data_IF_222081357017
#
_entry.id   IF_222081357017
#
_cell.length_a   1.000
_cell.length_b   1.000
_cell.length_c   1.000
_cell.angle_alpha   90.00
_cell.angle_beta   90.00
_cell.angle_gamma   90.00
#
_symmetry.space_group_name_H-M   'P 1'
#
loop_
_entity.id
_entity.type
_entity.pdbx_description
1 polymer ?
#
# COMPACT_ATOMS: atom_id res chain seq x y z
N UNK A 1 39.38 13.05 37.44
CA UNK A 1 38.17 11.88 37.18
C UNK A 1 37.29 12.57 36.64
N UNK A 2 36.36 13.49 37.72
CA UNK A 2 35.04 14.16 37.72
C UNK A 2 34.56 14.76 36.68
N UNK A 3 35.53 15.55 35.75
CA UNK A 3 35.17 16.54 34.89
C UNK A 3 34.85 15.49 33.47
N UNK A 4 35.78 14.27 33.25
CA UNK A 4 35.59 13.01 32.21
C UNK A 4 34.35 12.60 32.01
N UNK A 5 34.10 12.04 33.59
CA UNK A 5 33.12 11.60 33.97
C UNK A 5 31.66 12.31 33.15
N UNK A 6 31.61 13.64 33.85
CA UNK A 6 30.44 14.13 32.85
C UNK A 6 30.46 14.88 31.24
N UNK A 7 31.93 14.80 30.87
CA UNK A 7 31.72 14.83 29.54
C UNK A 7 31.37 13.44 29.34
N UNK A 8 31.55 12.36 29.50
CA UNK A 8 31.15 11.12 28.90
C UNK A 8 29.70 10.93 29.34
N UNK A 9 28.85 11.37 30.32
CA UNK A 9 27.59 11.62 30.45
C UNK A 9 26.59 12.28 29.21
N UNK A 10 27.55 14.03 29.39
CA UNK A 10 27.06 14.80 28.41
C UNK A 10 26.95 13.48 26.65
N UNK A 11 27.93 13.02 26.43
CA UNK A 11 27.54 12.59 25.65
C UNK A 11 27.25 11.64 25.01
N UNK A 12 26.72 10.78 25.44
CA UNK A 12 25.91 9.92 26.08
C UNK A 12 24.49 10.61 26.08
N UNK A 13 24.03 11.15 26.92
CA UNK A 13 22.76 12.15 26.54
C UNK A 13 22.84 12.31 25.38
N UNK A 14 23.38 13.05 24.24
CA UNK A 14 23.20 13.87 23.28
C UNK A 14 23.33 12.36 21.86
N UNK A 15 23.92 11.88 21.89
CA UNK A 15 23.97 10.59 21.37
C UNK A 15 22.41 9.54 21.89
N UNK A 16 22.01 9.42 22.58
CA UNK A 16 20.77 9.03 23.24
C UNK A 16 19.86 10.10 22.71
N UNK A 17 19.68 11.04 22.80
CA UNK A 17 19.04 12.33 22.23
C UNK A 17 18.79 12.13 20.61
N UNK A 18 20.00 12.09 20.24
CA UNK A 18 20.07 11.73 18.15
C UNK A 18 19.38 10.66 17.98
N UNK A 19 19.76 9.70 18.71
CA UNK A 19 19.02 8.13 18.55
C UNK A 19 17.69 8.57 18.26
N UNK A 20 16.95 8.44 19.02
CA UNK A 20 15.44 9.20 19.65
C UNK A 20 14.95 9.94 18.51
N UNK A 21 15.71 10.92 17.88
CA UNK A 21 15.24 12.19 17.18
C UNK A 21 15.24 11.08 15.97
N UNK A 22 15.85 10.46 15.39
CA UNK A 22 16.42 9.52 14.38
C UNK A 22 15.12 8.74 14.04
N UNK A 23 15.22 7.94 15.21
CA UNK A 23 13.97 6.63 14.98
C UNK A 23 12.82 7.54 14.94
N UNK A 24 12.08 8.86 15.14
CA UNK A 24 10.93 9.52 15.16
C UNK A 24 10.72 10.33 13.70
N UNK A 25 11.68 10.31 13.24
CA UNK A 25 11.84 10.79 11.68
C UNK A 25 11.66 9.85 11.12
N UNK A 26 12.65 8.72 11.25
CA UNK A 26 12.29 7.10 10.26
C UNK A 26 10.76 7.00 10.59
N UNK A 27 10.04 6.65 11.72
CA UNK A 27 8.86 6.31 11.45
C UNK A 27 7.60 7.33 11.45
N UNK A 28 7.81 8.50 11.51
CA UNK A 28 6.57 9.40 10.98
C UNK A 28 6.84 9.39 8.93
N UNK A 29 8.17 9.13 8.73
CA UNK A 29 8.22 8.79 6.73
C UNK A 29 7.75 7.72 6.78
N UNK A 30 7.95 6.09 6.75
CA UNK A 30 7.64 5.20 6.59
C UNK A 30 6.03 4.91 6.65
N UNK A 31 5.40 5.90 8.28
CA UNK A 31 4.18 5.79 7.88
C UNK A 31 3.40 6.10 6.95
N UNK A 32 3.86 7.07 6.46
CA UNK A 32 3.46 7.83 5.20
C UNK A 32 3.78 7.18 3.77
N UNK A 33 5.21 6.61 3.85
CA UNK A 33 4.88 6.04 2.60
C UNK A 33 4.50 4.52 2.59
N UNK A 34 3.86 4.21 3.39
CA UNK A 34 3.20 2.97 4.00
C UNK A 34 1.61 3.42 3.34
N UNK A 35 1.18 4.43 3.72
CA UNK A 35 -0.33 5.06 3.35
C UNK A 35 -0.19 5.32 2.16
N UNK A 36 0.72 6.01 1.34
CA UNK A 36 0.80 5.98 0.20
C UNK A 36 1.00 4.62 -0.49
N UNK A 37 1.83 3.58 -0.16
CA UNK A 37 1.93 2.51 -0.73
C UNK A 37 0.19 1.70 -1.17
N UNK A 38 -0.45 1.80 0.15
CA UNK A 38 -1.94 1.44 0.15
C UNK A 38 -2.97 2.28 -1.00
N UNK A 39 -2.57 3.47 -1.32
CA UNK A 39 -3.22 4.68 -2.20
C UNK A 39 -2.49 3.65 -3.85
N UNK A 40 -1.55 3.47 -3.42
CA UNK A 40 -0.91 2.73 -4.84
C UNK A 40 -1.96 1.18 -5.24
N UNK A 41 -1.80 0.56 -4.42
CA UNK A 41 -2.21 -0.51 -4.56
C UNK A 41 -3.64 -0.57 -5.11
N UNK A 42 -4.24 0.27 -4.12
CA UNK A 42 -6.10 0.89 -4.31
C UNK A 42 -5.80 1.15 -5.93
N UNK A 43 -4.87 1.93 -6.92
CA UNK A 43 -5.31 2.82 -7.88
C UNK A 43 -4.80 1.44 -8.69
N UNK A 44 -4.28 0.72 -8.46
CA UNK A 44 -3.93 -0.39 -9.05
C UNK A 44 -5.08 -1.35 -9.63
N UNK A 45 -5.63 -1.65 -8.43
CA UNK A 45 -7.34 -2.17 -8.86
C UNK A 45 -7.96 -1.19 -9.92
N UNK A 46 -8.19 0.11 -9.46
CA UNK A 46 -9.03 1.29 -9.90
C UNK A 46 -8.65 0.75 -11.52
N UNK A 47 -7.44 0.95 -11.63
CA UNK A 47 -7.08 0.63 -13.37
C UNK A 47 -7.36 -0.56 -13.66
N UNK A 48 -7.75 -1.63 -13.23
CA UNK A 48 -7.92 -3.13 -13.79
C UNK A 48 -9.25 -2.54 -14.17
N UNK A 49 -10.20 -2.31 -13.32
CA UNK A 49 -11.51 -2.29 -13.01
C UNK A 49 -12.00 -1.82 -14.20
N UNK A 50 -11.20 -0.21 -14.84
CA UNK A 50 -11.78 0.65 -15.60
C UNK A 50 -11.10 -0.50 -17.29
N UNK A 51 -10.37 -1.08 -16.99
CA UNK A 51 -9.92 -1.64 -18.37
C UNK A 51 -11.02 -2.62 -18.67
N UNK A 52 -11.63 -3.51 -17.80
CA UNK A 52 -12.71 -4.00 -17.72
C UNK A 52 -14.21 -3.20 -18.00
N UNK A 53 -14.10 -2.26 -17.73
CA UNK A 53 -15.49 -1.26 -18.03
C UNK A 53 -15.38 -1.37 -19.40
N UNK A 54 -13.94 -0.54 -20.32
CA UNK A 54 -13.61 -0.67 -21.64
C UNK A 54 -13.83 -1.47 -22.57
N UNK A 55 -13.37 -3.18 -22.11
CA UNK A 55 -13.14 -4.04 -22.52
C UNK A 55 -15.04 -4.57 -22.84
N UNK A 56 -15.53 -4.12 -21.88
CA UNK A 56 -17.29 -4.10 -21.92
C UNK A 56 -17.65 -3.83 -23.03
N UNK A 57 -17.53 -2.28 -22.75
CA UNK A 57 -18.24 -1.01 -23.58
C UNK A 57 -17.76 -1.63 -25.14
N UNK A 58 -17.06 -1.90 -25.41
CA UNK A 58 -16.18 -2.34 -26.48
C UNK A 58 -16.72 -3.70 -27.47
N UNK A 59 -17.53 -4.32 -26.55
CA UNK A 59 -18.07 -5.93 -26.95
C UNK A 59 -19.92 -5.48 -27.76
N UNK A 60 -20.23 -3.70 -27.14
CA UNK A 60 -21.39 -3.55 -27.21
C UNK A 60 -21.59 -3.40 -28.57
N UNK A 61 -23.09 -3.77 -29.09
CA UNK A 61 -23.16 -3.98 -30.76
C UNK A 61 -22.80 -2.16 -31.67
N UNK A 62 -24.14 -1.48 -30.48
CA UNK A 62 -23.42 0.08 -30.88
C UNK A 62 -22.53 0.77 -30.69
N UNK A 63 -21.56 0.08 -30.05
CA UNK A 63 -20.18 0.69 -29.78
C UNK A 63 -19.76 1.34 -30.91
N UNK A 64 -19.11 2.78 -30.75
CA UNK A 64 -19.00 3.85 -31.80
C UNK A 64 -17.82 3.58 -32.30
N UNK A 65 -17.98 4.28 -33.62
CA UNK A 65 -15.84 3.86 -34.47
C UNK A 65 -15.34 4.88 -33.64
N UNK A 66 -15.26 5.59 -33.27
CA UNK A 66 -13.85 6.36 -31.79
C UNK A 66 -14.28 5.63 -30.63
N UNK A 67 -15.16 5.12 -29.96
CA UNK A 67 -14.95 4.05 -29.45
C UNK A 67 -13.80 3.01 -29.61
N UNK A 68 -14.37 2.50 -30.66
CA UNK A 68 -13.49 0.93 -31.61
C UNK A 68 -12.10 1.27 -31.57
N UNK A 69 -11.81 2.57 -32.29
CA UNK A 69 -10.53 3.00 -33.06
C UNK A 69 -9.78 3.90 -31.60
N UNK A 70 -9.93 4.21 -30.38
CA UNK A 70 -9.30 4.61 -29.44
C UNK A 70 -9.33 3.79 -28.07
N UNK A 71 -10.45 2.58 -28.11
CA UNK A 71 -10.84 2.38 -26.61
C UNK A 71 -9.61 1.04 -26.94
N UNK A 72 -9.31 0.13 -28.37
CA UNK A 72 -8.34 -0.65 -28.49
C UNK A 72 -7.33 -0.42 -27.68
N UNK A 73 -6.34 1.02 -28.49
CA UNK A 73 -5.16 1.92 -27.80
C UNK A 73 -5.03 2.12 -25.98
N UNK A 74 -6.06 2.64 -26.09
CA UNK A 74 -6.21 2.83 -24.34
C UNK A 74 -6.34 1.31 -23.55
N UNK A 75 -6.74 0.55 -23.96
CA UNK A 75 -6.60 -0.62 -22.80
C UNK A 75 -5.17 -0.92 -23.14
N UNK A 76 -4.67 -1.50 -24.41
CA UNK A 76 -2.88 -1.62 -24.40
C UNK A 76 -2.40 -0.59 -23.55
N UNK A 77 -2.07 0.82 -23.38
CA UNK A 77 -1.62 1.37 -22.86
C UNK A 77 -1.90 1.61 -21.37
N UNK A 78 -2.95 1.35 -20.61
CA UNK A 78 -3.81 1.13 -19.58
C UNK A 78 -3.07 -0.72 -18.79
N UNK A 79 -2.84 -1.18 -19.36
CA UNK A 79 -2.01 -2.25 -19.33
C UNK A 79 -0.51 -2.48 -19.26
N UNK A 80 0.11 -1.51 -20.00
CA UNK A 80 1.16 -1.21 -19.80
C UNK A 80 1.89 -0.34 -19.10
N UNK A 81 0.58 0.58 -18.76
CA UNK A 81 1.04 1.37 -17.23
C UNK A 81 0.54 0.13 -16.09
N UNK A 82 -0.04 -0.94 -16.41
CA UNK A 82 0.12 -2.07 -14.85
C UNK A 82 0.86 -2.69 -14.58
N UNK A 83 1.79 -2.47 -15.26
CA UNK A 83 2.59 -3.51 -15.48
C UNK A 83 4.31 -2.37 -14.62
N UNK A 84 4.18 -1.49 -15.23
CA UNK A 84 4.68 -0.40 -14.45
C UNK A 84 4.79 -0.08 -13.12
N UNK A 85 3.41 -0.07 -12.68
CA UNK A 85 2.63 -0.01 -11.46
C UNK A 85 2.85 -0.65 -10.40
N UNK A 86 3.08 -2.00 -10.97
CA UNK A 86 3.70 -3.51 -10.41
C UNK A 86 5.20 -3.20 -10.25
N UNK A 87 5.85 -3.04 -10.96
CA UNK A 87 7.22 -2.55 -10.66
C UNK A 87 7.29 -1.65 -9.59
N UNK A 88 6.64 -0.41 -9.59
CA UNK A 88 6.66 0.77 -8.67
C UNK A 88 6.10 -0.01 -7.14
N UNK A 89 5.10 -0.80 -7.26
CA UNK A 89 4.99 -1.49 -5.96
C UNK A 89 5.87 -2.28 -5.41
N UNK A 90 6.39 -3.02 -6.22
CA UNK A 90 7.51 -3.68 -5.94
C UNK A 90 8.69 -3.24 -4.78
N UNK A 91 8.81 -2.06 -5.75
CA UNK A 91 9.98 -1.14 -4.93
C UNK A 91 9.52 -0.29 -3.74
N UNK A 92 8.53 -0.43 -4.03
CA UNK A 92 7.62 0.34 -2.32
C UNK A 92 7.28 -0.86 -1.01
N UNK A 93 7.02 -1.95 -1.95
CA UNK A 93 7.23 -2.69 -0.56
C UNK A 93 8.87 -3.37 -0.07
N UNK A 94 9.59 -3.72 -1.18
CA UNK A 94 11.15 -4.01 -1.02
C UNK A 94 11.77 -2.36 0.18
N UNK A 95 11.44 -1.42 -0.46
CA UNK A 95 11.57 -0.03 0.68
C UNK A 95 11.40 0.07 1.64
N UNK A 96 10.13 -0.38 1.86
CA UNK A 96 9.66 -0.48 3.37
C UNK A 96 9.74 -1.83 4.02
N UNK A 97 10.48 -2.56 3.53
CA UNK A 97 10.82 -4.24 4.25
C UNK A 97 9.42 -4.99 4.35
N UNK A 98 8.11 -4.83 3.19
CA UNK A 98 7.39 -5.29 2.89
C UNK A 98 7.71 -6.52 2.20
N UNK A 99 7.02 -7.52 1.99
CA UNK A 99 7.10 -8.49 1.30
C UNK A 99 6.19 -8.25 -0.33
N UNK A 100 6.59 -8.02 -1.27
CA UNK A 100 5.33 -8.06 -2.41
C UNK A 100 4.13 -8.98 -2.46
N UNK A 101 3.18 -7.98 -2.16
CA UNK A 101 1.71 -9.28 -2.15
C UNK A 101 0.97 -8.49 -3.75
N UNK A 102 0.53 -9.27 -3.91
CA UNK A 102 -0.82 -9.88 -4.80
C UNK A 102 -1.71 -8.33 -4.61
N UNK A 103 -1.79 -7.40 -5.37
CA UNK A 103 -3.48 -6.31 -4.50
C UNK A 103 -4.28 -7.06 -4.52
N UNK A 104 -4.52 -8.44 -5.31
CA UNK A 104 -6.07 -9.54 -5.56
C UNK A 104 -6.02 -10.15 -4.09
N UNK A 105 -4.58 -10.43 -3.44
CA UNK A 105 -4.70 -11.30 -2.47
C UNK A 105 -4.88 -10.73 -0.99
N UNK A 106 -4.98 -8.95 -1.16
CA UNK A 106 -4.76 -8.30 0.46
C UNK A 106 -6.33 -7.58 0.43
N UNK A 107 -6.49 -8.66 1.81
CA UNK A 107 -7.82 -7.85 2.14
C UNK A 107 -7.47 -6.61 2.62
N UNK A 108 -8.62 -5.83 2.37
CA UNK A 108 -8.60 -4.26 2.75
C UNK A 108 -8.05 -3.78 3.87
N UNK A 109 -7.13 -2.34 3.47
CA UNK A 109 -6.79 -1.88 4.75
C UNK A 109 -7.61 -1.69 6.14
N UNK A 110 -7.40 -2.60 7.09
CA UNK A 110 -7.72 -3.08 8.30
C UNK A 110 -6.12 -3.66 8.79
N UNK A 111 -5.79 -2.77 9.61
CA UNK A 111 -4.99 -3.23 10.57
C UNK A 111 -4.88 -4.69 11.52
N UNK A 112 -3.95 -5.28 10.85
CA UNK A 112 -3.93 -6.46 11.32
C UNK A 112 -2.83 -6.61 12.51
N UNK A 113 -3.44 -6.35 13.47
CA UNK A 113 -3.47 -6.61 15.05
C UNK A 113 -2.85 -8.04 15.03
N UNK A 114 -1.72 -8.31 15.89
CA UNK A 114 -1.03 -10.01 16.13
C UNK A 114 -2.20 -9.78 17.60
N UNK A 115 -3.25 -10.68 17.25
CA UNK A 115 -3.46 -11.88 18.76
C UNK A 115 -4.01 -12.81 18.33
N UNK A 116 -3.69 -13.91 19.17
CA UNK A 116 -4.15 -15.32 19.43
C UNK A 116 -5.17 -15.29 20.01
N UNK A 117 -6.16 -16.30 19.45
CA UNK A 117 -7.26 -17.44 20.73
C UNK A 117 -8.77 -17.32 20.08
N UNK A 118 -9.12 -18.44 20.02
CA UNK A 118 -10.28 -19.15 19.60
C UNK A 118 -11.02 -18.94 20.97
N UNK A 119 -12.76 -18.39 20.25
CA UNK A 119 -14.02 -19.11 20.71
C UNK A 119 -15.19 -18.86 19.85
N UNK A 120 -15.50 -20.23 19.88
CA UNK A 120 -16.81 -19.74 19.37
C UNK A 120 -18.16 -19.46 19.74
N UNK A 121 -19.01 -18.59 19.13
CA UNK A 121 -20.01 -18.47 19.70
C UNK A 121 -20.77 -18.57 18.86
N UNK A 122 -22.19 -19.15 18.62
CA UNK A 122 -23.24 -18.66 17.39
C UNK A 122 -24.08 -18.25 17.85
N UNK A 123 -24.21 -17.15 16.74
CA UNK A 123 -25.81 -16.12 16.76
C UNK A 123 -26.86 -16.97 16.51
N UNK A 124 -28.30 -16.97 16.98
CA UNK A 124 -29.58 -17.34 17.14
C UNK A 124 -29.84 -15.86 16.47
N UNK A 125 -30.70 -15.60 15.51
CA UNK A 125 -31.17 -13.82 15.15
C UNK A 125 -32.46 -14.13 15.50
N UNK A 126 -33.32 -13.27 16.50
CA UNK A 126 -34.31 -13.34 16.71
C UNK A 126 -35.65 -12.19 16.11
N UNK A 127 -36.02 -12.49 15.12
CA UNK A 127 -37.03 -11.87 14.69
C UNK A 127 -37.99 -10.72 15.74
N UNK A 128 -38.31 -9.78 15.46
CA UNK A 128 -39.76 -8.80 15.70
C UNK A 128 -39.84 -7.80 14.65
#
# INVERSE_FOLDING_TARGET
>A
MLQWKKIFITVAWVSFFMLVGAQQIHAQASGHASVGLGHGEEGYLHLEEMIKHLEFGLKMPDAGQDLKSHGKAAIKHAREALEHYNEALKHANESLGRPTRNPMMGGGSGSEHFQQEGSSHSHEEGSH
#
